data_IF_802127332743
#
_entry.id   IF_802127332743
#
_cell.length_a   1.000
_cell.length_b   1.000
_cell.length_c   1.000
_cell.angle_alpha   90.00
_cell.angle_beta   90.00
_cell.angle_gamma   90.00
#
_symmetry.space_group_name_H-M   'P 1'
#
loop_
_entity.id
_entity.type
_entity.pdbx_description
1 polymer ?
#
# COMPACT_ATOMS: atom_id res chain seq x y z
N UNK A 1 7.86 -29.38 45.43
CA UNK A 1 9.05 -29.42 44.80
C UNK A 1 9.51 -29.57 43.39
N UNK A 2 9.10 -28.56 42.22
CA UNK A 2 8.75 -28.52 41.34
C UNK A 2 10.90 -28.50 40.73
N UNK A 3 11.24 -29.11 40.52
CA UNK A 3 12.50 -29.07 39.63
C UNK A 3 12.76 -28.34 38.69
N UNK A 4 12.99 -27.53 39.02
CA UNK A 4 13.68 -26.01 38.34
C UNK A 4 15.02 -26.94 37.75
N UNK A 5 15.63 -27.56 37.05
CA UNK A 5 16.48 -27.84 35.85
C UNK A 5 16.62 -26.32 35.05
N UNK A 6 17.25 -25.06 35.37
CA UNK A 6 17.20 -23.82 34.61
C UNK A 6 18.35 -23.90 33.84
N UNK A 7 17.66 -24.86 32.23
CA UNK A 7 18.83 -24.55 31.18
C UNK A 7 18.12 -23.52 30.80
N UNK A 8 19.33 -22.43 31.08
CA UNK A 8 18.82 -20.62 30.38
C UNK A 8 19.11 -21.16 28.44
N UNK A 9 18.15 -21.31 28.49
CA UNK A 9 17.80 -21.23 26.48
C UNK A 9 18.39 -20.22 26.01
N UNK A 10 19.03 -19.92 25.66
CA UNK A 10 18.91 -18.17 24.42
C UNK A 10 17.55 -18.37 23.42
N UNK A 11 16.92 -17.47 23.65
CA UNK A 11 15.84 -17.60 22.58
C UNK A 11 15.81 -16.49 22.23
N UNK A 12 16.05 -15.96 20.82
CA UNK A 12 16.02 -15.02 19.89
C UNK A 12 14.67 -14.76 19.23
N UNK A 13 13.93 -13.57 19.02
CA UNK A 13 12.94 -13.44 18.49
C UNK A 13 13.02 -13.13 17.15
N UNK A 14 14.28 -12.49 16.61
CA UNK A 14 14.81 -11.90 15.38
C UNK A 14 15.97 -11.83 15.32
N UNK A 15 16.69 -12.53 14.44
CA UNK A 15 18.18 -12.33 13.50
C UNK A 15 18.20 -12.26 12.44
N UNK A 16 17.87 -11.12 11.72
CA UNK A 16 18.59 -10.38 10.55
C UNK A 16 19.28 -9.78 10.01
N UNK A 17 19.65 -9.66 8.54
CA UNK A 17 20.57 -8.60 8.03
C UNK A 17 19.84 -8.00 6.86
N UNK A 18 19.54 -6.70 7.00
CA UNK A 18 19.14 -5.83 5.95
C UNK A 18 19.77 -4.99 5.09
N UNK A 19 19.46 -4.97 3.93
CA UNK A 19 19.95 -3.89 2.63
C UNK A 19 19.30 -2.92 1.81
N UNK A 20 19.19 -1.88 2.03
CA UNK A 20 18.83 -0.94 1.10
C UNK A 20 19.30 -0.80 -0.23
N UNK A 21 18.08 -0.99 -1.30
CA UNK A 21 18.48 -1.41 -2.69
C UNK A 21 17.85 0.05 -3.50
N UNK A 22 18.57 0.94 -3.54
CA UNK A 22 18.30 2.61 -3.63
C UNK A 22 17.50 2.49 -5.67
N UNK A 23 17.95 1.73 -6.18
CA UNK A 23 17.60 1.91 -7.65
C UNK A 23 16.32 1.51 -7.85
N UNK A 24 15.67 0.70 -6.86
CA UNK A 24 14.62 0.22 -7.31
C UNK A 24 13.59 0.66 -5.41
N UNK A 25 14.50 1.39 -4.61
CA UNK A 25 13.45 2.20 -3.59
C UNK A 25 12.84 0.83 -2.92
N UNK A 26 13.85 0.06 -2.39
CA UNK A 26 13.48 -1.39 -2.13
C UNK A 26 14.19 -1.84 -0.78
N UNK A 27 13.89 -2.93 -0.06
CA UNK A 27 14.49 -3.28 1.12
C UNK A 27 14.71 -5.03 0.74
N UNK A 28 15.78 -5.59 1.07
CA UNK A 28 16.52 -6.99 0.87
C UNK A 28 16.54 -6.95 2.51
N UNK A 29 15.93 -8.04 2.66
CA UNK A 29 16.41 -8.76 3.94
C UNK A 29 16.51 -10.49 4.07
N UNK A 30 17.32 -10.42 4.95
CA UNK A 30 18.00 -11.93 5.26
C UNK A 30 17.57 -12.47 6.56
N UNK A 31 17.25 -13.60 6.86
CA UNK A 31 17.11 -14.17 8.56
C UNK A 31 15.71 -14.36 8.48
N UNK A 32 15.41 -13.92 10.07
CA UNK A 32 14.53 -13.74 10.85
C UNK A 32 13.30 -12.99 10.71
N UNK A 33 12.49 -12.98 10.21
CA UNK A 33 11.30 -11.77 9.90
C UNK A 33 9.79 -12.23 9.56
N UNK A 34 8.85 -11.66 9.61
CA UNK A 34 7.77 -11.58 9.00
C UNK A 34 7.38 -11.54 7.62
N UNK A 35 5.82 -12.04 6.98
CA UNK A 35 5.87 -11.04 5.48
C UNK A 35 4.74 -10.04 6.03
N UNK A 36 4.78 -9.11 5.32
CA UNK A 36 3.66 -7.94 4.96
C UNK A 36 2.16 -8.35 4.82
N UNK A 37 2.02 -7.75 5.92
CA UNK A 37 0.38 -7.88 6.22
C UNK A 37 -0.63 -7.30 5.46
N UNK A 38 -0.35 -6.86 4.11
CA UNK A 38 -0.54 -5.82 2.95
C UNK A 38 -2.09 -6.62 2.71
N UNK A 39 -2.01 -7.47 2.40
CA UNK A 39 -2.93 -9.08 2.11
C UNK A 39 -3.04 -10.12 2.51
N UNK A 40 -2.17 -10.94 2.28
CA UNK A 40 -2.43 -12.03 3.69
C UNK A 40 -1.78 -12.01 4.77
N UNK A 41 -2.67 -12.84 5.58
CA UNK A 41 -1.49 -12.50 6.95
C UNK A 41 -0.94 -12.58 6.87
N UNK A 42 0.29 -12.01 8.46
CA UNK A 42 1.22 -12.26 8.14
C UNK A 42 1.87 -13.15 9.09
N UNK A 43 3.23 -13.63 8.03
CA UNK A 43 3.79 -15.21 8.40
C UNK A 43 5.15 -15.36 8.60
N UNK A 44 5.36 -15.77 10.06
CA UNK A 44 6.92 -15.57 10.44
C UNK A 44 7.78 -16.36 9.57
N UNK A 45 9.15 -16.26 8.93
CA UNK A 45 9.79 -16.89 8.04
C UNK A 45 10.96 -16.60 8.55
N UNK A 46 12.01 -17.39 8.14
CA UNK A 46 13.34 -17.88 7.65
C UNK A 46 13.68 -17.96 6.52
N UNK A 47 14.28 -17.00 5.84
CA UNK A 47 14.77 -16.76 4.49
C UNK A 47 14.86 -15.34 3.88
N UNK A 48 14.67 -15.20 2.68
CA UNK A 48 14.73 -13.61 1.99
C UNK A 48 13.49 -13.10 1.63
N UNK A 49 13.44 -11.65 1.82
CA UNK A 49 12.35 -11.18 1.12
C UNK A 49 12.68 -9.57 0.85
N UNK A 50 12.17 -9.58 -0.75
CA UNK A 50 11.98 -8.14 -1.22
C UNK A 50 10.99 -7.26 -0.87
N UNK A 51 10.70 -5.91 -0.12
CA UNK A 51 10.10 -5.32 -0.22
C UNK A 51 10.16 -4.17 -0.66
N UNK A 52 9.46 -3.39 -1.15
CA UNK A 52 9.17 -1.66 -1.36
C UNK A 52 9.39 -1.16 -0.16
N UNK A 53 9.98 0.11 0.02
CA UNK A 53 10.70 0.69 1.23
C UNK A 53 10.29 1.80 0.81
N UNK A 54 9.18 2.26 1.58
CA UNK A 54 8.20 3.72 1.52
C UNK A 54 9.37 4.58 2.09
N UNK A 55 10.38 4.30 2.76
CA UNK A 55 11.40 5.26 3.72
C UNK A 55 12.04 6.18 2.88
N UNK A 56 12.11 5.28 1.57
CA UNK A 56 12.81 5.37 0.43
C UNK A 56 12.30 6.58 -0.38
N UNK A 57 10.90 6.94 -0.38
CA UNK A 57 10.15 7.37 -1.13
C UNK A 57 9.76 8.78 -0.60
N UNK A 58 9.79 10.13 -0.98
CA UNK A 58 9.20 11.55 -0.44
C UNK A 58 7.44 11.03 -0.40
N UNK A 59 7.05 11.60 0.47
CA UNK A 59 5.64 11.64 1.04
C UNK A 59 4.76 11.53 0.59
N UNK A 60 4.95 12.72 -0.73
CA UNK A 60 3.94 13.09 -1.90
C UNK A 60 4.01 12.16 -2.98
N UNK A 61 5.14 10.93 -2.80
CA UNK A 61 4.91 10.10 -3.96
C UNK A 61 4.39 8.73 -3.41
N UNK A 62 4.53 8.16 -2.22
CA UNK A 62 3.86 7.04 -1.91
C UNK A 62 2.06 7.38 -1.02
N UNK A 63 1.82 8.33 -0.68
CA UNK A 63 0.39 8.93 -0.48
C UNK A 63 -0.63 8.93 -1.20
N UNK A 64 -1.77 8.56 -1.36
CA UNK A 64 -2.68 8.76 -2.47
C UNK A 64 -3.32 10.28 -1.70
N UNK A 65 -3.64 10.90 -3.58
CA UNK A 65 -3.52 12.46 -3.18
C UNK A 65 -4.70 12.59 -4.44
N UNK A 66 -5.90 13.07 -4.53
CA UNK A 66 -6.65 13.24 -6.07
C UNK A 66 -6.10 13.70 -7.07
N UNK A 67 -5.86 13.78 -7.78
CA UNK A 67 -5.66 14.92 -8.90
C UNK A 67 -6.60 15.42 -9.29
N UNK A 68 -6.22 16.96 -9.21
CA UNK A 68 -7.15 18.04 -9.80
C UNK A 68 -7.20 18.41 -11.44
N UNK A 69 -8.04 17.94 -11.61
CA UNK A 69 -8.33 18.12 -13.36
C UNK A 69 -9.34 19.45 -13.56
N UNK A 70 -8.80 20.25 -14.43
CA UNK A 70 -9.86 21.35 -15.48
C UNK A 70 -9.00 22.12 -16.90
N UNK A 71 -10.40 22.53 -17.08
CA UNK A 71 -9.80 23.47 -18.49
C UNK A 71 -9.96 25.00 -17.97
N UNK A 72 -8.55 25.97 -18.22
CA UNK A 72 -8.69 27.19 -18.14
C UNK A 72 -9.54 27.94 -19.98
N UNK A 73 -10.40 28.65 -19.41
CA UNK A 73 -10.27 29.31 -20.93
C UNK A 73 -9.32 30.27 -21.07
N UNK A 74 -8.82 31.08 -20.04
CA UNK A 74 -7.31 31.78 -20.59
C UNK A 74 -6.75 31.86 -19.72
N UNK A 75 -5.87 32.73 -19.41
CA UNK A 75 -4.44 32.65 -18.22
C UNK A 75 -5.24 32.98 -16.93
N UNK A 76 -5.28 31.92 -16.30
CA UNK A 76 -6.49 32.02 -14.87
C UNK A 76 -5.63 31.74 -13.91
N UNK A 77 -5.79 31.75 -12.71
CA UNK A 77 -5.09 31.33 -11.75
C UNK A 77 -6.38 30.46 -10.74
N UNK A 78 -5.76 29.21 -10.57
CA UNK A 78 -6.51 28.42 -9.91
C UNK A 78 -5.84 28.41 -8.37
N UNK A 79 -7.65 28.41 -7.76
CA UNK A 79 -6.76 28.31 -5.76
C UNK A 79 -7.18 26.95 -5.48
N UNK A 80 -7.12 26.50 -5.01
CA UNK A 80 -7.75 25.14 -4.21
C UNK A 80 -7.29 25.36 -2.07
N UNK A 81 -8.93 25.53 -2.18
CA UNK A 81 -9.46 25.30 -0.88
C UNK A 81 -9.33 23.86 0.12
N UNK A 82 -9.25 24.06 1.06
CA UNK A 82 -9.58 23.19 2.00
C UNK A 82 -10.39 23.46 3.02
N UNK A 83 -11.66 23.05 3.76
CA UNK A 83 -12.08 23.65 4.95
C UNK A 83 -12.28 25.36 4.40
N UNK A 84 -12.58 25.71 3.48
CA UNK A 84 -12.80 27.65 3.41
C UNK A 84 -11.28 28.11 3.44
N UNK A 85 -9.80 27.30 3.98
CA UNK A 85 -8.51 27.52 3.45
C UNK A 85 -8.06 27.53 2.93
N UNK A 86 -7.11 28.53 2.07
CA UNK A 86 -6.09 28.39 1.08
C UNK A 86 -5.02 27.65 0.96
N UNK A 87 -4.79 26.63 0.56
CA UNK A 87 -4.21 25.43 0.56
C UNK A 87 -3.02 25.77 -0.58
N UNK A 88 -3.48 25.65 -1.72
CA UNK A 88 -2.95 26.27 -2.37
C UNK A 88 -3.44 27.03 -4.01
N UNK A 89 -2.25 27.33 -4.88
CA UNK A 89 -2.81 28.71 -5.42
C UNK A 89 -1.47 28.50 -6.83
N UNK A 90 -1.83 28.66 -8.00
CA UNK A 90 -1.08 28.75 -9.13
C UNK A 90 -1.56 29.22 -9.79
N UNK A 91 -0.83 29.85 -11.59
CA UNK A 91 -1.17 30.30 -12.74
C UNK A 91 -1.04 29.52 -13.54
N UNK A 92 -1.93 29.04 -14.43
CA UNK A 92 -2.17 28.21 -15.25
C UNK A 92 -2.65 28.86 -16.90
N UNK A 93 -2.01 28.51 -18.15
CA UNK A 93 -2.28 29.08 -19.54
C UNK A 93 -3.39 28.38 -19.92
N UNK A 94 -4.37 29.23 -20.85
CA UNK A 94 -5.66 28.45 -21.60
C UNK A 94 -5.12 26.89 -22.03
N UNK A 95 -6.03 26.63 -21.55
CA UNK A 95 -6.20 24.79 -21.73
C UNK A 95 -6.37 23.71 -20.75
N UNK A 96 -6.12 22.47 -21.11
CA UNK A 96 -6.39 21.29 -19.88
C UNK A 96 -5.00 21.55 -18.92
N UNK A 97 -5.28 21.57 -17.75
CA UNK A 97 -4.07 21.60 -16.44
C UNK A 97 -4.27 20.12 -15.58
N UNK A 98 -3.86 20.34 -14.91
CA UNK A 98 -3.66 19.16 -13.88
C UNK A 98 -2.41 19.57 -12.82
N UNK A 99 -3.08 19.32 -11.64
CA UNK A 99 -2.69 19.76 -10.47
C UNK A 99 -2.58 18.64 -9.65
N UNK A 100 -1.22 18.01 -9.73
CA UNK A 100 -0.76 16.62 -9.30
C UNK A 100 -0.53 16.57 -7.68
N UNK A 101 -0.55 15.86 -6.66
CA UNK A 101 0.32 15.40 -5.26
C UNK A 101 1.99 15.75 -5.40
N UNK A 102 2.64 15.86 -6.63
CA UNK A 102 3.58 16.36 -6.22
C UNK A 102 3.81 18.17 -5.49
N UNK A 103 2.57 18.76 -5.74
CA UNK A 103 2.32 20.19 -5.53
C UNK A 103 1.76 20.56 -4.25
N UNK A 104 0.79 19.77 -3.85
CA UNK A 104 -0.43 19.78 -3.10
C UNK A 104 0.19 18.86 -1.44
N UNK A 105 0.67 17.50 -1.96
CA UNK A 105 0.63 16.72 -1.11
C UNK A 105 1.95 16.90 0.40
N UNK A 106 2.71 17.85 0.14
CA UNK A 106 3.19 18.15 1.40
C UNK A 106 3.04 19.84 2.47
N UNK A 107 1.22 19.75 1.67
CA UNK A 107 0.77 21.09 2.26
C UNK A 107 0.03 21.04 3.76
N UNK A 108 -0.16 19.07 3.71
CA UNK A 108 -0.96 19.16 5.22
C UNK A 108 -1.99 18.51 4.78
N UNK A 109 -2.46 18.33 3.34
CA UNK A 109 -4.19 18.13 3.06
C UNK A 109 -4.59 17.06 3.08
N UNK A 110 -5.20 16.64 4.40
CA UNK A 110 -6.24 15.96 5.20
C UNK A 110 -6.93 15.25 4.90
N UNK A 111 -8.37 13.81 4.76
CA UNK A 111 -9.33 13.66 4.07
C UNK A 111 -10.41 14.74 4.34
N UNK A 112 -11.25 15.06 2.96
CA UNK A 112 -12.19 15.57 3.13
C UNK A 112 -12.47 16.19 1.53
N UNK A 113 -12.82 17.62 2.12
CA UNK A 113 -13.75 17.95 0.44
C UNK A 113 -12.32 19.70 -0.11
N UNK A 114 -12.19 19.52 -1.36
CA UNK A 114 -11.69 20.30 -1.91
C UNK A 114 -12.16 21.35 -2.85
N UNK A 115 -12.43 22.63 -2.55
CA UNK A 115 -13.14 23.37 -3.51
C UNK A 115 -12.04 23.91 -4.10
N UNK A 116 -11.89 24.04 -5.69
CA UNK A 116 -11.21 24.29 -6.52
C UNK A 116 -11.79 25.53 -7.10
N UNK A 117 -11.21 26.85 -7.22
CA UNK A 117 -11.57 28.20 -8.08
C UNK A 117 -10.86 28.51 -9.02
N UNK A 118 -11.64 28.36 -10.56
CA UNK A 118 -10.88 28.85 -11.55
C UNK A 118 -10.67 30.27 -11.30
N UNK A 119 -10.26 31.36 -11.22
CA UNK A 119 -10.38 32.49 -11.91
C UNK A 119 -9.86 33.11 -13.26
N UNK A 120 -10.61 33.18 -13.86
CA UNK A 120 -10.07 33.80 -15.41
C UNK A 120 -9.93 34.82 -15.82
N UNK A 121 -8.89 35.16 -16.68
CA UNK A 121 -8.53 36.81 -16.71
C UNK A 121 -9.76 37.71 -17.02
N UNK A 122 -10.90 36.75 -17.84
CA UNK A 122 -12.05 38.20 -18.20
C UNK A 122 -13.12 37.80 -17.11
N UNK A 123 -12.85 37.69 -16.04
CA UNK A 123 -13.16 38.22 -14.78
C UNK A 123 -14.41 36.56 -14.16
N UNK A 124 -14.86 35.72 -14.98
CA UNK A 124 -15.22 34.96 -14.68
C UNK A 124 -14.68 33.63 -14.03
N UNK A 125 -15.54 33.05 -13.02
CA UNK A 125 -15.04 32.24 -11.76
C UNK A 125 -15.81 31.10 -11.94
N UNK A 126 -14.87 29.57 -12.28
CA UNK A 126 -15.42 28.39 -12.20
C UNK A 126 -15.17 27.79 -10.99
N UNK A 127 -16.08 27.22 -10.38
CA UNK A 127 -15.85 26.66 -9.00
C UNK A 127 -16.43 25.17 -9.36
N UNK A 128 -15.59 24.31 -8.53
CA UNK A 128 -15.92 22.62 -8.85
C UNK A 128 -15.62 22.00 -7.28
N UNK A 129 -15.56 20.63 -7.13
CA UNK A 129 -15.44 20.23 -6.18
C UNK A 129 -14.58 19.12 -5.89
N UNK A 130 -13.33 18.71 -5.63
CA UNK A 130 -12.62 17.84 -5.27
C UNK A 130 -12.84 17.08 -4.37
N UNK A 131 -13.27 15.75 -4.24
CA UNK A 131 -13.22 15.21 -2.82
C UNK A 131 -12.26 13.96 -2.73
N UNK A 132 -11.60 14.15 -1.56
CA UNK A 132 -10.97 13.44 -1.23
C UNK A 132 -11.14 12.28 0.17
N UNK A 133 -10.66 10.70 -0.31
CA UNK A 133 -10.98 9.96 1.02
C UNK A 133 -9.74 8.95 0.22
N UNK A 134 -9.56 7.86 1.46
CA UNK A 134 -8.55 6.88 1.06
C UNK A 134 -9.21 5.68 1.38
N UNK A 135 -9.70 4.78 0.34
CA UNK A 135 -9.71 3.63 0.76
C UNK A 135 -8.67 2.51 1.10
N UNK A 136 -8.94 1.33 2.11
CA UNK A 136 -8.05 0.57 2.14
C UNK A 136 -6.73 -0.19 1.01
N UNK A 137 -5.78 -0.08 0.84
CA UNK A 137 -4.78 -0.30 -0.13
C UNK A 137 -5.16 0.63 -1.08
N UNK A 138 -5.20 1.88 -1.14
CA UNK A 138 -5.56 2.46 -2.29
C UNK A 138 -3.87 3.07 -2.68
N UNK A 139 -3.36 3.34 -3.67
CA UNK A 139 -1.94 3.35 -4.07
C UNK A 139 -2.35 4.98 -5.61
N UNK A 140 -1.46 6.31 -5.03
CA UNK A 140 -1.21 7.09 -5.89
C UNK A 140 -1.48 6.40 -7.28
N UNK A 141 -1.55 7.42 -8.31
CA UNK A 141 -1.31 6.73 -9.24
C UNK A 141 0.16 7.15 -10.11
N UNK A 142 0.72 5.73 -11.21
CA UNK A 142 1.11 5.20 -11.15
C UNK A 142 2.97 4.95 -10.29
N UNK A 143 1.85 4.76 -8.68
CA UNK A 143 2.70 4.12 -7.69
C UNK A 143 2.58 2.57 -7.34
N UNK A 144 3.50 1.85 -7.15
CA UNK A 144 3.44 0.53 -6.69
C UNK A 144 3.92 0.29 -5.88
N UNK A 145 3.34 -1.03 -4.84
CA UNK A 145 4.03 -1.73 -3.91
C UNK A 145 3.80 -3.00 -3.85
N UNK A 146 5.10 -3.70 -3.51
CA UNK A 146 5.14 -5.01 -3.80
C UNK A 146 6.25 -5.67 -2.73
N UNK A 147 5.80 -6.62 -2.46
CA UNK A 147 6.70 -7.52 -1.31
C UNK A 147 6.54 -9.06 -2.41
N UNK A 148 8.17 -9.41 -1.83
CA UNK A 148 8.26 -11.05 -2.19
C UNK A 148 8.91 -11.30 -1.21
N UNK A 149 8.26 -12.31 -0.92
CA UNK A 149 9.01 -13.07 0.08
C UNK A 149 9.43 -14.60 0.15
N UNK A 150 10.40 -15.18 0.33
CA UNK A 150 10.67 -16.89 -0.02
C UNK A 150 11.67 -17.68 1.09
N UNK A 151 10.90 -18.23 1.96
CA UNK A 151 11.39 -18.67 3.36
C UNK A 151 10.81 -20.35 3.69
N UNK A 152 11.41 -20.86 5.09
CA UNK A 152 10.48 -21.67 5.51
C UNK A 152 9.87 -21.22 6.59
N UNK A 153 8.84 -21.26 6.64
CA UNK A 153 7.84 -21.27 7.74
C UNK A 153 8.61 -21.01 9.09
N UNK A 154 8.26 -20.32 10.34
CA UNK A 154 9.02 -20.43 11.43
C UNK A 154 8.04 -20.67 12.42
N UNK A 155 7.83 -21.63 13.00
CA UNK A 155 6.94 -21.96 14.24
C UNK A 155 7.19 -21.12 15.64
N UNK A 156 6.53 -21.03 16.23
CA UNK A 156 6.97 -20.43 17.64
C UNK A 156 6.99 -21.55 18.37
N UNK A 157 6.28 -22.21 18.50
CA UNK A 157 6.08 -23.94 19.35
C UNK A 157 6.79 -25.07 18.16
N UNK A 158 7.35 -25.19 19.01
CA UNK A 158 8.36 -26.60 18.47
C UNK A 158 7.89 -27.73 17.50
N UNK A 159 6.70 -27.78 17.18
CA UNK A 159 6.07 -28.62 16.34
C UNK A 159 6.55 -28.70 14.62
N UNK A 160 6.16 -30.17 14.12
CA UNK A 160 7.40 -30.28 13.54
C UNK A 160 7.39 -30.22 11.91
N UNK A 161 7.39 -28.78 11.67
CA UNK A 161 6.53 -28.56 10.42
C UNK A 161 6.92 -26.84 9.99
N UNK A 162 8.03 -27.12 8.70
CA UNK A 162 8.84 -26.01 8.73
C UNK A 162 8.92 -26.10 6.95
N UNK A 163 7.84 -25.90 6.71
CA UNK A 163 7.46 -26.23 4.98
C UNK A 163 8.34 -24.49 4.18
N UNK A 164 8.67 -24.67 3.78
CA UNK A 164 9.36 -24.20 2.14
C UNK A 164 8.06 -23.07 1.24
N UNK A 165 7.81 -21.75 1.97
CA UNK A 165 6.88 -21.11 1.01
C UNK A 165 7.18 -19.84 0.08
N UNK A 166 6.62 -19.27 -0.40
CA UNK A 166 6.86 -18.43 -1.12
C UNK A 166 5.38 -17.53 -1.19
N UNK A 167 5.43 -16.21 -1.09
CA UNK A 167 4.50 -15.27 -1.12
C UNK A 167 4.96 -13.96 -1.89
N UNK A 168 4.18 -13.72 -2.46
CA UNK A 168 4.24 -12.61 -3.64
C UNK A 168 2.58 -11.72 -3.04
N UNK A 169 2.90 -10.32 -3.49
CA UNK A 169 1.85 -9.56 -3.33
C UNK A 169 2.55 -8.56 -4.30
N UNK A 170 1.45 -7.77 -5.01
CA UNK A 170 1.55 -6.12 -5.48
C UNK A 170 0.54 -5.41 -5.75
N UNK A 171 0.73 -4.34 -5.77
CA UNK A 171 -0.58 -3.19 -5.31
C UNK A 171 -0.20 -2.10 -6.46
N UNK A 172 -1.18 -1.91 -7.50
CA UNK A 172 -0.91 -0.69 -7.99
C UNK A 172 -1.98 0.50 -8.84
N UNK A 173 -1.47 1.40 -8.46
CA UNK A 173 -2.33 2.78 -8.22
C UNK A 173 -2.27 3.04 -9.75
N UNK A 174 -3.86 3.09 -10.21
CA UNK A 174 -4.09 3.12 -11.74
C UNK A 174 -4.59 4.95 -11.76
N UNK A 175 -4.67 5.23 -12.76
CA UNK A 175 -5.53 6.62 -13.27
C UNK A 175 -7.08 6.65 -12.55
N UNK A 176 -7.53 7.71 -12.41
CA UNK A 176 -8.71 8.15 -12.01
C UNK A 176 -9.29 7.55 -10.38
N UNK A 177 -8.52 7.03 -9.32
CA UNK A 177 -8.47 6.93 -8.33
C UNK A 177 -8.53 5.19 -8.28
N UNK A 178 -8.07 4.39 -9.14
CA UNK A 178 -8.14 3.12 -9.28
C UNK A 178 -7.18 2.61 -8.66
N UNK A 179 -7.10 1.57 -7.38
CA UNK A 179 -6.23 0.60 -7.33
C UNK A 179 -6.25 -0.80 -7.91
N UNK A 180 -5.50 -1.52 -8.02
CA UNK A 180 -5.50 -3.04 -8.32
C UNK A 180 -4.50 -3.73 -7.19
N UNK A 181 -4.87 -4.62 -6.45
CA UNK A 181 -4.16 -4.93 -5.64
C UNK A 181 -4.17 -6.82 -6.15
N UNK A 182 -3.08 -7.74 -5.99
CA UNK A 182 -3.33 -9.23 -5.85
C UNK A 182 -1.97 -9.86 -5.00
N UNK A 183 -2.29 -11.10 -5.07
CA UNK A 183 -0.58 -11.52 -4.87
C UNK A 183 -1.29 -13.73 -4.41
N UNK A 184 -0.23 -13.94 -4.27
CA UNK A 184 -0.18 -15.49 -4.23
C UNK A 184 0.88 -15.97 -3.33
N UNK A 185 0.15 -17.00 -2.38
CA UNK A 185 0.81 -17.86 -0.93
C UNK A 185 0.84 -19.46 -1.78
N UNK A 186 2.14 -19.22 -1.92
CA UNK A 186 2.36 -21.04 -1.87
C UNK A 186 2.82 -21.94 -1.46
N UNK A 187 2.57 -22.46 -0.72
CA UNK A 187 3.30 -24.04 0.25
C UNK A 187 3.07 -25.16 -0.28
N UNK A 188 3.40 -26.19 0.32
CA UNK A 188 2.88 -27.40 -0.49
C UNK A 188 1.88 -28.56 0.22
N UNK A 189 1.56 -27.68 1.47
CA UNK A 189 -0.11 -28.21 1.97
C UNK A 189 -0.90 -27.13 2.49
N UNK A 190 -0.85 -25.67 1.66
CA UNK A 190 -1.83 -24.80 1.46
C UNK A 190 -1.40 -24.08 0.41
N UNK A 191 -2.18 -23.34 -0.21
CA UNK A 191 -2.33 -22.71 -1.53
C UNK A 191 -3.27 -21.34 -1.43
N UNK A 192 -2.71 -19.66 -1.69
CA UNK A 192 -3.75 -18.74 -1.44
C UNK A 192 -3.26 -17.61 -1.98
N UNK A 193 -4.73 -17.39 -3.32
CA UNK A 193 -4.63 -16.34 -4.41
C UNK A 193 -5.84 -15.14 -3.94
N UNK A 194 -5.33 -14.07 -4.09
CA UNK A 194 -5.68 -12.59 -3.50
C UNK A 194 -6.13 -11.84 -4.88
N UNK A 195 -6.78 -11.09 -4.98
CA UNK A 195 -7.40 -10.51 -6.25
C UNK A 195 -7.90 -9.66 -5.42
N UNK A 196 -7.88 -7.96 -5.49
CA UNK A 196 -8.84 -7.02 -5.47
C UNK A 196 -8.45 -5.34 -6.15
N UNK A 197 -9.34 -4.91 -6.01
CA UNK A 197 -9.72 -3.47 -6.58
C UNK A 197 -10.04 -2.20 -5.47
N UNK A 198 -9.91 -1.68 -5.41
CA UNK A 198 -10.26 0.23 -4.99
C UNK A 198 -10.87 0.80 -5.73
N UNK A 199 -11.57 1.73 -5.52
CA UNK A 199 -11.85 2.84 -6.12
C UNK A 199 -12.11 3.85 -5.13
N UNK A 200 -11.12 5.24 -5.01
CA UNK A 200 -12.06 6.63 -4.67
C UNK A 200 -13.39 7.06 -5.21
N UNK A 201 -14.56 6.99 -4.98
CA UNK A 201 -15.35 7.65 -5.60
C UNK A 201 -16.03 8.89 -5.36
N UNK A 202 -15.02 9.58 -4.65
CA UNK A 202 -15.04 11.29 -4.41
C UNK A 202 -15.90 11.46 -2.94
N UNK A 203 -17.21 11.64 -3.57
CA UNK A 203 -18.16 13.02 -2.09
C UNK A 203 -18.34 11.60 -1.71
N UNK A 204 -18.66 10.06 -2.20
CA UNK A 204 -19.51 9.17 -1.79
C UNK A 204 -18.54 8.22 -0.95
N UNK A 205 -17.13 8.91 -1.09
CA UNK A 205 -16.17 8.12 0.13
C UNK A 205 -15.59 7.30 -0.97
N UNK A 206 -15.09 6.18 -0.34
CA UNK A 206 -13.65 5.13 -0.92
C UNK A 206 -14.68 3.48 -0.78
N UNK A 207 -14.24 2.59 -1.93
CA UNK A 207 -14.76 1.28 -1.79
C UNK A 207 -13.90 0.50 -2.54
N UNK A 208 -13.60 -0.82 -1.59
CA UNK A 208 -12.74 -1.64 -2.01
C UNK A 208 -13.56 -3.09 -1.95
N UNK A 209 -12.93 -3.47 -2.79
CA UNK A 209 -13.61 -5.21 -2.69
C UNK A 209 -12.06 -6.46 -3.67
N UNK A 210 -12.57 -7.18 -2.59
CA UNK A 210 -11.09 -8.67 -2.41
C UNK A 210 -11.55 -9.86 -3.05
N UNK A 211 -11.68 -10.48 -3.71
CA UNK A 211 -11.71 -12.23 -3.95
C UNK A 211 -10.28 -13.09 -3.35
N UNK A 212 -10.40 -13.90 -1.81
CA UNK A 212 -9.28 -14.44 -1.61
C UNK A 212 -9.98 -15.79 -1.50
N UNK A 213 -9.48 -17.00 -2.14
CA UNK A 213 -9.37 -18.33 -2.37
C UNK A 213 -7.95 -19.46 -1.85
N UNK A 214 -8.36 -19.98 -1.52
CA UNK A 214 -7.33 -20.58 -0.60
C UNK A 214 -7.90 -22.74 -0.80
N UNK A 215 -7.11 -23.27 -0.99
CA UNK A 215 -6.87 -24.96 -1.17
C UNK A 215 -5.62 -25.41 -0.06
N UNK A 216 -6.01 -26.30 1.10
CA UNK A 216 -5.38 -26.84 1.89
C UNK A 216 -5.17 -28.06 1.72
N UNK A 217 -4.36 -29.02 1.98
CA UNK A 217 -3.81 -30.72 1.61
C UNK A 217 -3.83 -31.24 3.05
N UNK A 218 -4.44 -31.44 3.56
CA UNK A 218 -4.79 -32.35 5.03
C UNK A 218 -4.55 -33.76 4.73
N UNK A 219 -3.33 -33.90 5.14
CA UNK A 219 -2.47 -35.57 5.27
C UNK A 219 -3.03 -36.13 6.50
N UNK A 220 -4.27 -37.02 6.09
CA UNK A 220 -5.24 -37.79 6.64
C UNK A 220 -4.81 -39.09 6.73
N UNK A 221 -3.67 -39.02 7.56
CA UNK A 221 -2.81 -40.46 7.56
C UNK A 221 -2.45 -40.82 9.27
N UNK A 222 -3.27 -40.53 9.97
CA UNK A 222 -3.29 -40.40 11.56
C UNK A 222 -4.32 -40.81 12.37
N UNK A 223 -5.66 -41.27 11.36
CA UNK A 223 -6.99 -42.14 11.97
C UNK A 223 -6.52 -43.43 11.63
N UNK A 224 -5.79 -43.97 12.24
CA UNK A 224 -5.87 -45.52 12.59
C UNK A 224 -4.80 -46.49 12.98
N UNK A 225 -4.99 -45.93 15.05
CA UNK A 225 -3.53 -46.46 15.77
C UNK A 225 -4.74 -46.55 17.50
#
# INVERSE_FOLDING_TARGET
WQNLSSEKKFESAYIYAERGLKKIKSKLTVGDKYTSADLFDSVPFRGFSLNKDESMIPFSQRTYYPTIRGIAKTNATVEVRQNGYLIYSTSVPPGQFEIGREQIADLGVGVGVLDVSIYEKNGQVQNYTVPYSTPVLSLPDGYSKYSVTIGRYREVNNDYIDPVFFEGTYIYGLPYGFTLFGGVQWVNIYNSYAIGASKDIGEYGALSFDWKTSVSKTDTSNENG
#
